data_IF_898670526792
#
_entry.id   IF_898670526792
#
_cell.length_a   1.000
_cell.length_b   1.000
_cell.length_c   1.000
_cell.angle_alpha   90.00
_cell.angle_beta   90.00
_cell.angle_gamma   90.00
#
_symmetry.space_group_name_H-M   'P 1'
#
loop_
_entity.id
_entity.type
_entity.pdbx_description
1 polymer ?
#
# COMPACT_ATOMS: atom_id res chain seq x y z
N UNK A 1 6.97 -15.59 6.99
CA UNK A 1 5.44 -15.19 6.95
C UNK A 1 5.30 -14.66 5.30
N UNK A 2 3.65 -15.28 5.01
CA UNK A 2 3.91 -15.13 3.47
C UNK A 2 3.24 -13.53 3.83
N UNK A 3 3.18 -12.65 2.58
CA UNK A 3 2.53 -11.21 2.58
C UNK A 3 0.77 -12.07 1.32
N UNK A 4 -0.33 -11.36 2.26
CA UNK A 4 -1.55 -11.45 1.47
C UNK A 4 -1.51 -10.37 1.39
N UNK A 5 -1.92 -9.52 0.06
CA UNK A 5 -2.76 -8.30 -0.24
C UNK A 5 -3.94 -8.01 -0.43
N UNK A 6 -4.97 -7.56 0.11
CA UNK A 6 -6.89 -7.68 -0.10
C UNK A 6 -7.04 -6.00 -0.34
N UNK A 7 -7.73 -6.36 -1.73
CA UNK A 7 -8.49 -4.74 -2.32
C UNK A 7 -8.32 -5.03 -3.72
N UNK A 8 -8.53 -3.70 -4.29
CA UNK A 8 -8.47 -2.84 -5.43
C UNK A 8 -7.04 -3.88 -6.44
N UNK A 9 -7.68 -4.00 -7.61
CA UNK A 9 -6.48 -4.04 -8.38
C UNK A 9 -7.41 -3.27 -10.19
N UNK A 10 -6.48 -2.30 -10.78
CA UNK A 10 -6.96 -1.46 -11.72
C UNK A 10 -6.31 -1.65 -13.21
N UNK A 11 -6.90 -0.88 -13.89
CA UNK A 11 -5.96 -0.94 -15.14
C UNK A 11 -6.06 0.82 -15.57
N UNK A 12 -4.82 1.50 -15.31
CA UNK A 12 -5.00 3.18 -15.35
C UNK A 12 -4.73 3.31 -17.09
N UNK A 13 -5.31 3.82 -17.25
CA UNK A 13 -5.30 4.68 -18.93
C UNK A 13 -4.13 5.95 -18.91
N UNK A 14 -3.15 5.51 -19.35
CA UNK A 14 -2.16 7.00 -19.01
C UNK A 14 -1.95 7.53 -20.68
N UNK A 15 -1.96 8.82 -20.49
CA UNK A 15 -2.46 9.58 -21.76
C UNK A 15 -1.01 9.77 -22.34
N UNK A 16 -0.99 9.42 -23.60
CA UNK A 16 0.37 9.48 -24.55
C UNK A 16 0.04 10.73 -25.52
N UNK A 17 -0.38 10.70 -26.36
CA UNK A 17 -0.73 12.05 -27.00
C UNK A 17 -2.20 12.13 -27.92
N UNK A 18 -2.96 12.65 -28.19
CA UNK A 18 -3.96 13.15 -29.15
C UNK A 18 -4.91 11.86 -28.70
N UNK A 19 -5.04 11.61 -27.76
CA UNK A 19 -6.41 10.77 -27.15
C UNK A 19 -6.40 9.56 -27.25
N UNK A 20 -4.32 9.13 -27.50
CA UNK A 20 -4.26 7.54 -27.34
C UNK A 20 -3.86 7.40 -25.93
N UNK A 21 -3.95 6.35 -25.36
CA UNK A 21 -3.77 5.86 -23.90
C UNK A 21 -3.23 4.36 -24.29
N UNK A 22 -2.64 4.30 -23.02
CA UNK A 22 -1.14 3.45 -22.39
C UNK A 22 -1.94 2.52 -21.50
N UNK A 23 -2.54 1.38 -21.66
CA UNK A 23 -2.88 0.23 -20.01
C UNK A 23 -2.10 -0.09 -19.40
N UNK A 24 -1.80 0.07 -18.40
CA UNK A 24 -0.80 0.00 -16.97
C UNK A 24 -1.72 -0.80 -16.19
N UNK A 25 -1.04 -2.33 -15.41
CA UNK A 25 -1.38 -2.15 -14.01
C UNK A 25 -1.15 -1.31 -12.71
N UNK A 26 -2.21 -1.57 -12.62
CA UNK A 26 -2.17 -0.79 -11.04
C UNK A 26 -2.67 -1.25 -9.76
N UNK A 27 -3.17 -0.50 -8.65
CA UNK A 27 -4.42 -0.80 -7.64
C UNK A 27 -2.99 -1.03 -6.80
N UNK A 28 -3.04 0.14 -5.16
CA UNK A 28 -2.18 -0.03 -4.53
C UNK A 28 -1.78 -0.71 -4.22
N UNK A 29 -2.84 -2.16 -3.25
CA UNK A 29 -2.56 -3.49 -2.92
C UNK A 29 -1.65 -4.58 -4.15
N UNK A 30 -2.42 -4.73 -5.04
CA UNK A 30 -1.68 -4.46 -6.63
C UNK A 30 -0.48 -4.62 -6.64
N UNK A 31 0.23 -3.23 -6.52
CA UNK A 31 1.82 -3.00 -6.49
C UNK A 31 2.36 -3.32 -5.54
N UNK A 32 1.77 -3.47 -4.05
CA UNK A 32 2.31 -3.83 -2.97
C UNK A 32 2.78 -6.07 -3.08
N UNK A 33 1.57 -6.29 -3.95
CA UNK A 33 1.64 -7.79 -3.95
C UNK A 33 2.52 -8.02 -4.50
N UNK A 34 3.11 -7.35 -5.77
CA UNK A 34 4.46 -7.15 -6.95
C UNK A 34 5.58 -7.01 -6.30
N UNK A 35 5.66 -5.82 -5.76
CA UNK A 35 6.81 -5.50 -4.84
C UNK A 35 7.14 -6.59 -3.85
N UNK A 36 6.33 -6.81 -3.02
CA UNK A 36 6.81 -7.83 -2.24
C UNK A 36 7.33 -9.23 -2.79
N UNK A 37 6.74 -9.43 -3.49
CA UNK A 37 7.16 -11.23 -4.78
C UNK A 37 8.73 -10.55 -5.04
N UNK A 38 9.23 -9.56 -5.80
CA UNK A 38 10.45 -8.97 -6.47
C UNK A 38 11.26 -8.95 -5.16
N UNK A 39 11.00 -8.73 -4.20
CA UNK A 39 11.96 -8.52 -3.04
C UNK A 39 12.34 -9.99 -2.36
N UNK A 40 12.01 -11.71 -2.91
CA UNK A 40 11.63 -12.49 -2.59
C UNK A 40 10.71 -12.99 -1.38
N UNK A 41 9.71 -11.96 -1.77
CA UNK A 41 9.02 -12.91 -0.35
C UNK A 41 7.64 -13.80 -1.52
N UNK A 42 7.23 -14.87 -0.67
CA UNK A 42 5.89 -15.54 -0.56
C UNK A 42 4.39 -14.08 -0.67
N UNK A 43 4.11 -14.36 -2.48
CA UNK A 43 3.08 -12.92 -1.89
C UNK A 43 2.12 -13.73 -2.29
N UNK A 44 0.79 -13.19 -2.34
CA UNK A 44 -0.42 -13.42 -2.80
C UNK A 44 -1.20 -12.34 -2.81
N UNK A 45 -2.66 -12.27 -4.27
CA UNK A 45 -3.07 -11.05 -3.95
C UNK A 45 -4.73 -12.08 -3.94
N UNK A 46 -5.69 -11.50 -3.00
CA UNK A 46 -6.94 -11.56 -2.68
C UNK A 46 -7.87 -10.33 -3.21
N UNK A 47 -8.25 -10.31 -4.34
CA UNK A 47 -9.24 -9.47 -5.44
C UNK A 47 -10.33 -9.86 -6.06
N UNK A 48 -10.71 -9.23 -7.16
CA UNK A 48 -11.65 -9.67 -7.50
C UNK A 48 -11.47 -8.60 -9.14
N UNK A 49 -11.49 -9.46 -10.43
CA UNK A 49 -11.76 -8.46 -11.24
C UNK A 49 -12.46 -8.71 -12.20
N UNK A 50 -12.79 -7.92 -13.31
CA UNK A 50 -14.00 -8.80 -14.47
C UNK A 50 -13.38 -9.87 -15.54
N UNK A 51 -14.97 -10.62 -15.63
CA UNK A 51 -13.67 -11.73 -17.07
C UNK A 51 -14.10 -11.26 -18.34
N UNK A 52 -12.85 -10.16 -17.86
CA UNK A 52 -12.73 -9.07 -19.10
C UNK A 52 -11.12 -9.36 -19.54
N UNK A 53 -10.77 -8.49 -20.57
CA UNK A 53 -9.56 -8.63 -20.90
C UNK A 53 -8.29 -7.28 -20.40
N UNK A 54 -9.31 -6.68 -19.38
CA UNK A 54 -8.34 -6.17 -18.27
C UNK A 54 -8.22 -7.33 -17.18
N UNK A 55 -8.87 -7.89 -17.08
CA UNK A 55 -8.98 -8.86 -15.75
C UNK A 55 -8.14 -9.64 -15.80
N UNK A 56 -8.33 -10.47 -17.20
CA UNK A 56 -7.22 -11.11 -17.44
C UNK A 56 -5.86 -10.64 -17.72
N UNK A 57 -5.91 -9.52 -18.27
CA UNK A 57 -4.71 -8.64 -17.93
C UNK A 57 -3.84 -8.42 -17.18
N UNK A 58 -4.65 -8.23 -16.21
CA UNK A 58 -3.71 -7.56 -14.54
C UNK A 58 -3.54 -9.49 -14.00
N UNK A 59 -4.77 -10.53 -13.60
CA UNK A 59 -4.48 -11.67 -13.39
C UNK A 59 -2.73 -12.08 -13.63
N UNK A 60 -2.57 -12.33 -15.53
CA UNK A 60 -1.46 -12.41 -16.41
C UNK A 60 -0.52 -11.62 -15.56
N UNK A 61 -0.31 -10.65 -15.06
CA UNK A 61 0.85 -9.39 -14.87
C UNK A 61 0.90 -9.83 -13.22
N UNK A 62 0.07 -10.06 -12.31
CA UNK A 62 0.07 -11.08 -11.20
C UNK A 62 1.49 -12.54 -11.58
N UNK A 63 0.60 -12.91 -12.19
CA UNK A 63 0.97 -14.22 -11.87
C UNK A 63 2.53 -14.36 -12.80
N UNK A 64 3.18 -13.09 -13.82
CA UNK A 64 4.33 -12.90 -14.31
C UNK A 64 5.53 -12.76 -13.31
N UNK A 65 4.82 -11.94 -12.44
CA UNK A 65 5.56 -11.80 -11.69
C UNK A 65 5.95 -12.43 -9.86
N UNK A 66 5.52 -13.41 -10.34
CA UNK A 66 5.05 -14.66 -9.02
C UNK A 66 4.59 -14.84 -8.10
N UNK A 67 3.66 -13.24 -7.98
CA UNK A 67 2.66 -13.49 -7.30
C UNK A 67 1.18 -14.53 -7.22
N UNK A 68 0.68 -15.57 -6.03
CA UNK A 68 0.02 -16.25 -6.19
C UNK A 68 -1.68 -15.89 -6.74
N UNK A 69 -1.98 -16.12 -7.38
CA UNK A 69 -3.32 -15.55 -7.88
C UNK A 69 -4.65 -16.60 -8.06
N UNK A 70 -4.71 -18.01 -6.88
CA UNK A 70 -5.36 -18.95 -6.25
C UNK A 70 -6.86 -17.83 -5.35
N UNK A 71 -7.00 -16.37 -4.90
CA UNK A 71 -7.37 -16.28 -4.14
C UNK A 71 -8.02 -14.90 -5.32
N UNK A 72 -8.04 -14.46 -5.98
CA UNK A 72 -8.65 -13.40 -7.37
C UNK A 72 -9.58 -14.08 -8.27
N UNK A 73 -10.84 -13.58 -7.98
CA UNK A 73 -11.90 -13.96 -8.43
C UNK A 73 -11.88 -12.89 -9.78
N UNK A 74 -12.89 -14.12 -10.91
CA UNK A 74 -13.26 -13.23 -12.16
C UNK A 74 -14.42 -13.14 -11.61
N UNK A 75 -15.60 -12.10 -12.10
CA UNK A 75 -16.94 -11.71 -12.36
C UNK A 75 -17.47 -11.74 -13.36
N UNK A 76 -18.05 -12.47 -14.03
CA UNK A 76 -18.63 -12.36 -15.19
C UNK A 76 -19.95 -11.13 -15.22
N UNK A 77 -20.39 -10.39 -14.22
CA UNK A 77 -21.55 -9.67 -14.20
C UNK A 77 -20.99 -8.25 -13.96
N UNK A 78 -19.80 -7.62 -13.31
CA UNK A 78 -18.70 -6.62 -13.47
C UNK A 78 -17.83 -6.65 -14.08
N UNK A 79 -17.17 -5.41 -14.56
CA UNK A 79 -16.09 -5.34 -15.34
C UNK A 79 -15.31 -5.07 -14.79
N UNK A 80 -14.30 -4.48 -14.89
CA UNK A 80 -12.60 -4.47 -14.41
C UNK A 80 -12.65 -3.09 -13.61
N UNK A 81 -12.11 -2.61 -12.96
CA UNK A 81 -11.92 -1.46 -12.58
C UNK A 81 -10.75 -0.81 -13.84
N UNK A 82 -11.21 0.57 -14.20
CA UNK A 82 -10.42 1.27 -14.90
C UNK A 82 -10.41 2.34 -14.39
N UNK A 83 -9.68 3.57 -15.02
CA UNK A 83 -9.30 4.61 -14.62
C UNK A 83 -8.52 5.49 -15.28
N UNK A 84 -9.52 6.43 -15.67
CA UNK A 84 -8.47 7.32 -16.92
C UNK A 84 -7.56 8.68 -15.91
N UNK A 85 -6.16 8.55 -16.20
CA UNK A 85 -5.61 9.32 -15.55
C UNK A 85 -4.96 10.49 -16.54
N UNK A 86 -5.44 11.75 -16.12
CA UNK A 86 -5.21 13.08 -16.48
C UNK A 86 -4.07 13.57 -16.39
N UNK A 87 -2.98 14.42 -16.71
CA UNK A 87 -1.94 15.20 -16.66
C UNK A 87 -2.76 16.94 -16.29
N UNK A 88 -2.60 17.58 -15.93
CA UNK A 88 -2.65 18.88 -15.81
C UNK A 88 -1.51 19.90 -15.85
N UNK A 89 -1.93 21.15 -16.04
CA UNK A 89 -0.72 21.53 -16.75
C UNK A 89 0.39 22.21 -15.91
N UNK A 90 0.36 22.17 -14.57
CA UNK A 90 1.51 21.94 -13.66
C UNK A 90 1.94 20.25 -13.33
N UNK A 91 1.60 19.35 -14.38
CA UNK A 91 1.86 18.23 -13.46
C UNK A 91 0.69 17.58 -12.55
N UNK A 92 -0.01 17.40 -11.80
CA UNK A 92 -1.20 17.47 -11.12
C UNK A 92 -1.82 16.33 -11.80
N UNK A 93 -2.11 14.91 -11.20
CA UNK A 93 -2.68 14.13 -11.60
C UNK A 93 -4.17 13.68 -11.19
N UNK A 94 -5.38 13.93 -12.46
CA UNK A 94 -6.27 13.95 -12.22
C UNK A 94 -7.33 11.88 -12.49
N UNK A 95 -7.93 11.57 -11.69
CA UNK A 95 -8.05 10.78 -12.06
C UNK A 95 -9.79 10.28 -12.43
N UNK A 96 -10.14 9.84 -13.28
CA UNK A 96 -11.41 9.40 -13.37
C UNK A 96 -11.51 8.04 -13.75
N UNK A 97 -12.93 7.56 -12.03
CA UNK A 97 -13.21 6.74 -12.46
C UNK A 97 -13.94 6.14 -14.05
N UNK A 98 -13.38 5.13 -14.69
CA UNK A 98 -14.99 4.62 -16.26
C UNK A 98 -15.45 3.74 -15.97
N UNK A 99 -15.20 2.86 -14.47
CA UNK A 99 -16.17 2.01 -13.83
C UNK A 99 -16.61 2.05 -12.49
N UNK A 100 -17.82 1.86 -12.60
CA UNK A 100 -18.37 2.06 -10.74
C UNK A 100 -20.12 1.66 -11.38
N UNK A 101 -20.60 0.71 -10.03
CA UNK A 101 -19.47 0.25 -9.78
C UNK A 101 -18.67 -1.03 -10.52
N UNK A 102 -17.32 -1.31 -10.08
CA UNK A 102 -16.69 -2.57 -10.50
C UNK A 102 -16.08 -3.72 -9.84
N UNK A 103 -15.42 -4.70 -10.58
CA UNK A 103 -15.68 -5.79 -10.06
C UNK A 103 -14.95 -6.29 -8.72
N UNK A 104 -13.86 -5.17 -8.36
CA UNK A 104 -13.21 -5.35 -7.19
C UNK A 104 -14.37 -5.02 -5.83
N UNK A 105 -15.17 -4.54 -5.94
CA UNK A 105 -16.28 -4.12 -4.81
C UNK A 105 -17.13 -5.19 -4.49
N UNK A 106 -17.19 -6.41 -4.98
CA UNK A 106 -17.39 -7.43 -4.91
C UNK A 106 -16.90 -8.67 -4.40
N UNK A 107 -15.85 -8.28 -4.10
CA UNK A 107 -15.05 -9.49 -3.43
C UNK A 107 -15.53 -10.34 -2.42
N UNK A 108 -15.88 -11.26 -2.35
CA UNK A 108 -16.74 -12.45 -2.03
C UNK A 108 -15.47 -13.31 -0.94
N UNK A 109 -15.60 -13.91 0.35
CA UNK A 109 -15.28 -14.38 1.40
C UNK A 109 -14.60 -16.03 0.46
N UNK A 110 -15.40 -16.62 0.43
CA UNK A 110 -15.09 -17.60 -0.71
C UNK A 110 -13.74 -17.97 -1.45
N UNK A 111 -13.01 -16.52 -1.83
CA UNK A 111 -11.94 -16.13 -2.60
C UNK A 111 -10.80 -16.36 -1.15
N UNK A 112 -10.97 -16.16 -0.13
CA UNK A 112 -10.24 -16.30 0.98
C UNK A 112 -8.97 -17.58 1.03
N UNK A 113 -7.73 -17.28 1.41
CA UNK A 113 -6.48 -18.35 1.36
C UNK A 113 -6.69 -18.72 2.82
N UNK A 114 -6.28 -20.33 2.74
CA UNK A 114 -5.77 -20.61 4.31
C UNK A 114 -4.77 -19.62 5.11
N UNK A 115 -5.11 -18.92 5.53
CA UNK A 115 -3.69 -18.45 6.21
C UNK A 115 -3.58 -19.04 7.35
N UNK A 116 -2.37 -18.54 7.73
CA UNK A 116 -0.81 -19.05 8.67
C UNK A 116 -0.80 -18.01 9.91
N UNK A 117 0.24 -17.38 10.04
CA UNK A 117 1.43 -16.85 10.73
C UNK A 117 1.41 -15.53 9.50
N UNK A 118 0.34 -15.34 8.72
CA UNK A 118 0.86 -14.06 7.48
C UNK A 118 0.71 -12.81 7.88
N UNK A 119 1.44 -11.80 7.07
CA UNK A 119 0.92 -10.66 6.55
C UNK A 119 -0.47 -10.31 5.79
N UNK A 120 -1.29 -9.46 6.52
CA UNK A 120 -2.17 -9.16 5.59
C UNK A 120 -2.18 -7.37 5.50
N UNK A 121 -2.10 -7.48 4.49
CA UNK A 121 -2.37 -5.85 4.07
C UNK A 121 -3.27 -5.07 3.23
N UNK A 122 -3.78 -4.56 3.19
CA UNK A 122 -4.63 -3.42 2.31
C UNK A 122 -4.66 -1.90 3.31
N UNK A 123 -5.73 -1.26 1.96
CA UNK A 123 -5.51 0.00 1.85
C UNK A 123 -7.46 0.61 2.31
N UNK A 124 -7.57 1.73 2.22
CA UNK A 124 -8.73 2.68 2.55
C UNK A 124 -9.60 2.00 1.36
N UNK A 125 -9.51 1.97 0.21
CA UNK A 125 -10.58 1.78 -1.01
C UNK A 125 -11.07 0.04 -1.08
N UNK A 126 -10.74 -0.62 -0.12
CA UNK A 126 -11.01 -2.03 -0.08
C UNK A 126 -12.04 -1.80 1.13
N UNK A 127 -12.28 -0.46 1.85
CA UNK A 127 -13.16 -0.28 2.78
C UNK A 127 -14.75 0.37 2.24
N UNK A 128 -14.59 0.74 0.90
CA UNK A 128 -15.81 1.84 0.31
C UNK A 128 -16.93 0.74 0.33
N UNK A 129 -16.88 -0.26 -0.09
CA UNK A 129 -17.88 -1.13 -1.10
C UNK A 129 -18.45 -1.90 0.48
N UNK A 130 -19.85 -2.20 0.82
CA UNK A 130 -19.82 -3.60 1.92
C UNK A 130 -19.57 -4.47 1.58
N UNK A 131 -19.46 -5.11 0.84
CA UNK A 131 -19.15 -6.58 0.47
C UNK A 131 -17.52 -7.11 0.25
N UNK A 132 -16.52 -6.22 -0.30
CA UNK A 132 -15.47 -6.17 0.39
C UNK A 132 -15.01 -5.66 1.26
N UNK A 133 -15.71 -4.98 2.08
CA UNK A 133 -15.57 -4.64 3.54
C UNK A 133 -16.19 -5.65 4.23
N UNK A 134 -16.82 -6.51 4.38
CA UNK A 134 -17.31 -7.87 4.67
C UNK A 134 -16.21 -8.58 4.44
N UNK A 135 -15.66 -9.17 3.22
CA UNK A 135 -14.44 -9.99 3.13
C UNK A 135 -13.62 -9.65 3.90
N UNK A 136 -13.06 -8.19 3.98
CA UNK A 136 -11.63 -7.71 4.86
C UNK A 136 -11.84 -7.68 6.02
N UNK A 137 -13.35 -7.97 6.46
CA UNK A 137 -13.55 -8.29 8.17
C UNK A 137 -13.30 -9.82 8.25
N UNK A 138 -13.59 -10.97 7.59
CA UNK A 138 -13.82 -11.99 7.81
C UNK A 138 -11.83 -12.68 7.63
N UNK A 139 -11.49 -11.66 6.57
CA UNK A 139 -9.93 -11.72 6.29
C UNK A 139 -9.01 -11.81 7.71
N UNK A 140 -9.32 -10.46 8.16
CA UNK A 140 -8.57 -9.83 9.40
C UNK A 140 -8.96 -10.68 10.16
N UNK A 141 -10.18 -11.25 10.77
CA UNK A 141 -10.63 -12.35 11.82
C UNK A 141 -9.91 -13.89 11.51
N UNK A 142 -9.66 -14.56 10.53
CA UNK A 142 -9.05 -15.20 9.86
C UNK A 142 -7.50 -15.46 10.34
N UNK A 143 -6.33 -13.81 10.36
CA UNK A 143 -5.52 -13.75 10.52
C UNK A 143 -4.65 -13.98 11.46
N UNK A 144 -5.64 -12.91 12.49
CA UNK A 144 -5.55 -12.47 13.91
C UNK A 144 -5.89 -13.96 14.67
N UNK A 145 -6.16 -15.03 14.58
CA UNK A 145 -7.49 -16.09 15.00
C UNK A 145 -5.54 -17.16 14.56
N UNK A 146 -4.62 -16.93 13.85
CA UNK A 146 -3.29 -17.43 13.18
C UNK A 146 -1.94 -16.94 13.74
N UNK A 147 -2.37 -15.80 14.95
CA UNK A 147 -1.49 -14.74 14.99
C UNK A 147 -0.47 -14.11 14.36
N UNK A 148 -1.20 -13.95 12.61
CA UNK A 148 -0.99 -13.30 11.79
C UNK A 148 -0.74 -11.56 12.14
N UNK A 149 -0.46 -10.82 11.49
CA UNK A 149 -0.20 -9.67 11.45
C UNK A 149 -0.83 -8.56 10.27
N UNK A 150 -1.49 -7.51 10.66
CA UNK A 150 -2.40 -6.78 9.92
C UNK A 150 -1.50 -5.25 9.63
N UNK A 151 -1.39 -5.08 8.59
CA UNK A 151 -0.38 -4.04 7.39
C UNK A 151 -2.44 -2.67 7.05
N UNK A 152 -2.19 -1.58 7.25
CA UNK A 152 -2.88 -0.99 6.52
C UNK A 152 -2.32 0.21 6.28
N UNK A 153 -1.87 0.69 5.13
CA UNK A 153 -1.89 1.93 4.71
C UNK A 153 -3.37 2.89 4.28
N UNK A 154 -3.08 4.06 4.75
CA UNK A 154 -4.80 4.52 4.60
C UNK A 154 -5.08 4.94 2.98
N UNK A 155 -4.09 5.46 2.24
CA UNK A 155 -3.97 5.21 0.71
C UNK A 155 -5.48 6.23 0.58
N UNK A 156 -5.63 7.08 0.89
CA UNK A 156 -6.98 7.69 0.78
C UNK A 156 -7.53 8.05 -0.96
N UNK A 157 -9.10 7.67 -0.66
CA UNK A 157 -9.50 7.83 -1.84
C UNK A 157 -11.19 8.82 -1.89
N UNK A 158 -10.94 9.80 -1.53
CA UNK A 158 -11.83 10.56 -1.18
C UNK A 158 -13.75 10.70 -2.06
N UNK A 159 -12.60 10.71 -3.33
CA UNK A 159 -13.81 10.42 -4.44
C UNK A 159 -14.34 9.59 -4.31
N UNK A 160 -14.51 8.01 -3.82
CA UNK A 160 -14.95 6.80 -4.08
C UNK A 160 -15.72 7.05 -2.61
N UNK A 161 -15.52 7.70 -1.61
CA UNK A 161 -16.55 7.71 -0.79
C UNK A 161 -17.77 8.54 -0.91
N UNK A 162 -19.35 8.09 -0.86
CA UNK A 162 -20.31 8.65 -0.55
C UNK A 162 -20.63 9.30 0.47
N UNK A 163 -20.14 9.52 1.48
CA UNK A 163 -20.23 10.25 3.00
C UNK A 163 -18.61 10.16 3.85
N UNK A 164 -18.43 11.32 3.74
CA UNK A 164 -16.81 12.13 4.35
C UNK A 164 -17.07 11.56 5.59
N UNK A 165 -18.21 11.47 6.57
CA UNK A 165 -18.16 11.29 8.08
C UNK A 165 -18.13 9.67 8.14
N UNK A 166 -18.63 8.64 7.67
CA UNK A 166 -18.58 7.39 7.38
C UNK A 166 -17.03 6.86 6.84
N UNK A 167 -16.42 7.72 5.70
CA UNK A 167 -15.12 7.42 5.95
C UNK A 167 -14.48 7.38 6.86
N UNK A 168 -14.42 8.62 7.44
CA UNK A 168 -13.36 8.88 8.75
C UNK A 168 -13.64 7.64 10.01
N UNK A 169 -14.81 7.57 9.99
CA UNK A 169 -15.35 6.59 11.19
C UNK A 169 -14.91 5.14 11.22
N UNK A 170 -14.81 4.77 9.52
CA UNK A 170 -14.35 3.63 8.76
C UNK A 170 -13.05 3.64 8.66
N UNK A 171 -12.63 4.36 8.35
CA UNK A 171 -10.59 4.46 8.37
C UNK A 171 -10.10 4.51 9.87
N UNK A 172 -11.17 5.19 10.83
CA UNK A 172 -10.29 5.36 12.11
C UNK A 172 -10.61 3.68 13.23
N UNK A 173 -11.85 2.99 12.61
CA UNK A 173 -12.15 1.82 12.96
C UNK A 173 -10.81 0.37 12.62
N UNK A 174 -10.79 0.84 11.53
CA UNK A 174 -9.56 -0.35 10.83
C UNK A 174 -8.09 0.17 10.85
N UNK A 175 -8.08 1.36 10.95
CA UNK A 175 -6.54 1.77 11.74
C UNK A 175 -6.26 1.45 13.16
N UNK A 176 -7.52 1.42 14.07
CA UNK A 176 -7.35 0.97 15.27
C UNK A 176 -7.38 -0.81 15.66
N UNK A 177 -7.70 -1.31 14.30
CA UNK A 177 -6.83 -3.17 14.48
C UNK A 177 -5.50 -3.47 13.50
N UNK A 178 -4.65 -2.39 13.10
CA UNK A 178 -3.73 -2.50 12.74
C UNK A 178 -2.77 -2.73 13.42
N UNK A 179 -1.41 -3.40 12.72
CA UNK A 179 -0.14 -3.89 13.65
C UNK A 179 0.54 -2.91 13.08
N UNK A 180 0.38 -2.77 11.93
CA UNK A 180 1.66 -1.83 11.25
C UNK A 180 0.58 -0.76 10.52
N UNK A 181 0.52 0.36 10.83
CA UNK A 181 -0.20 1.40 10.23
C UNK A 181 0.41 2.78 9.50
N UNK A 182 0.52 2.85 8.05
CA UNK A 182 1.13 3.74 6.93
C UNK A 182 0.65 4.73 6.96
N UNK A 183 0.49 6.17 7.33
CA UNK A 183 -0.20 7.43 6.32
C UNK A 183 0.83 7.86 5.60
N UNK A 184 0.23 8.88 4.79
CA UNK A 184 0.94 9.97 4.37
C UNK A 184 0.93 11.23 5.22
N UNK A 185 1.53 12.45 5.43
CA UNK A 185 1.27 13.26 5.91
C UNK A 185 0.04 14.04 6.01
N UNK A 186 -0.25 14.28 4.93
CA UNK A 186 -1.72 14.98 4.85
C UNK A 186 -3.19 14.19 5.41
N UNK A 187 -2.98 12.68 5.34
CA UNK A 187 -3.60 11.71 5.56
C UNK A 187 -3.43 11.42 7.20
N UNK A 188 -2.92 11.73 7.63
CA UNK A 188 -2.28 11.99 9.18
C UNK A 188 -2.84 12.96 9.78
N UNK A 189 -2.87 14.67 9.27
CA UNK A 189 -3.77 15.36 9.31
C UNK A 189 -5.51 15.28 9.22
N UNK A 190 -6.19 14.41 8.25
CA UNK A 190 -6.64 14.67 7.94
C UNK A 190 -7.63 13.60 9.13
N UNK A 191 -7.32 12.37 9.18
CA UNK A 191 -7.59 11.49 10.13
C UNK A 191 -7.31 12.15 11.58
N UNK A 192 -6.44 12.94 12.39
CA UNK A 192 -6.72 13.40 13.54
C UNK A 192 -7.39 14.58 13.31
N UNK A 193 -7.91 14.83 12.22
CA UNK A 193 -8.67 16.69 12.09
C UNK A 193 -7.78 17.63 12.86
N UNK A 194 -6.12 17.44 12.73
CA UNK A 194 -5.56 18.62 13.58
C UNK A 194 -4.35 18.59 12.69
N UNK A 195 -3.62 20.37 12.40
CA UNK A 195 -2.43 20.44 11.71
C UNK A 195 -1.49 20.81 12.98
N UNK A 196 -2.15 20.57 14.31
CA UNK A 196 -1.29 20.81 15.23
C UNK A 196 -0.38 20.02 15.33
N UNK A 197 0.98 19.29 15.46
CA UNK A 197 1.65 18.72 15.72
C UNK A 197 1.51 17.76 16.98
N UNK A 198 1.60 18.30 17.82
CA UNK A 198 1.34 17.92 19.28
C UNK A 198 0.11 17.11 19.30
N UNK A 199 -1.27 18.18 19.28
CA UNK A 199 -2.13 17.21 19.10
C UNK A 199 -2.45 15.96 18.23
N UNK A 200 -1.87 15.87 16.94
CA UNK A 200 -2.07 15.19 15.89
C UNK A 200 -1.11 14.18 16.22
N UNK A 201 -0.32 14.13 16.63
CA UNK A 201 1.05 12.94 17.50
C UNK A 201 0.30 12.18 18.57
N UNK A 202 -0.76 12.75 19.64
CA UNK A 202 -1.19 12.08 20.63
C UNK A 202 -2.26 11.68 20.40
N UNK A 203 -2.83 11.76 19.48
CA UNK A 203 -4.07 11.27 18.43
C UNK A 203 -3.20 9.91 18.04
N UNK A 204 -2.44 9.83 16.94
CA UNK A 204 -2.07 9.08 16.43
C UNK A 204 -1.21 8.03 17.15
N UNK A 205 -0.53 8.56 18.85
CA UNK A 205 0.11 7.74 19.50
C UNK A 205 -0.98 6.84 19.81
N UNK A 206 -2.30 7.38 20.39
CA UNK A 206 -3.43 6.51 21.00
C UNK A 206 -4.09 5.18 20.42
N UNK A 207 -3.75 5.35 19.00
CA UNK A 207 -4.01 3.81 18.36
C UNK A 207 -2.95 2.62 18.98
N UNK A 208 -3.71 1.69 18.99
CA UNK A 208 -2.92 0.27 19.39
C UNK A 208 -2.03 -0.29 18.48
N UNK A 209 -1.57 0.18 17.00
CA UNK A 209 -0.28 -0.35 16.07
C UNK A 209 0.75 -0.50 16.89
N UNK A 210 1.61 -1.56 16.92
CA UNK A 210 2.77 -1.31 17.25
C UNK A 210 3.76 -0.61 16.71
N UNK A 211 3.81 -0.62 15.13
CA UNK A 211 4.48 0.64 14.01
C UNK A 211 3.88 1.15 13.62
N UNK A 212 3.51 2.85 13.85
CA UNK A 212 3.24 3.93 12.73
C UNK A 212 4.00 4.48 12.41
N UNK A 213 3.92 4.58 10.87
CA UNK A 213 4.69 5.11 10.32
C UNK A 213 3.80 6.37 9.30
N UNK A 214 4.42 8.15 9.70
CA UNK A 214 4.56 8.80 8.42
C UNK A 214 4.64 9.27 7.82
N UNK A 215 4.96 9.16 6.23
CA UNK A 215 5.75 8.97 5.26
C UNK A 215 5.61 11.09 5.04
N UNK A 216 6.94 11.77 4.63
CA UNK A 216 6.82 13.29 4.67
C UNK A 216 7.55 13.01 3.22
N UNK A 217 7.31 12.07 1.78
CA UNK A 217 7.63 12.00 0.84
C UNK A 217 9.43 11.81 0.80
N UNK A 218 9.81 12.95 0.17
CA UNK A 218 11.38 13.07 -0.28
C UNK A 218 12.39 13.93 1.01
N UNK A 219 11.12 14.07 2.35
CA UNK A 219 12.04 14.28 3.38
C UNK A 219 12.43 13.02 4.47
N UNK A 220 11.37 12.03 4.11
CA UNK A 220 12.05 10.82 4.74
C UNK A 220 10.46 10.28 5.62
N UNK A 221 10.32 9.63 6.81
CA UNK A 221 9.42 9.21 7.53
C UNK A 221 9.44 9.42 9.13
N UNK A 222 8.72 9.56 9.98
CA UNK A 222 8.41 9.65 11.09
C UNK A 222 7.80 7.98 11.32
N UNK A 223 8.30 7.69 12.58
CA UNK A 223 7.48 6.38 13.23
C UNK A 223 7.69 6.51 14.86
N UNK A 224 6.31 5.94 15.08
CA UNK A 224 6.27 6.17 16.18
C UNK A 224 6.06 4.79 16.72
N UNK A 225 7.26 4.28 17.23
CA UNK A 225 7.88 2.59 17.97
C UNK A 225 7.47 2.98 19.62
N UNK A 226 6.85 2.07 20.52
CA UNK A 226 7.02 1.79 21.52
C UNK A 226 6.36 3.61 22.02
N UNK A 227 7.29 3.44 22.96
CA UNK A 227 7.23 5.28 23.35
C UNK A 227 8.67 6.09 23.03
N UNK A 228 8.23 6.12 21.63
CA UNK A 228 9.29 6.72 20.90
C UNK A 228 8.90 7.44 19.71
N UNK A 229 9.25 8.53 19.59
CA UNK A 229 9.50 8.98 17.80
C UNK A 229 10.54 9.38 17.10
N UNK A 230 10.40 8.88 16.09
CA UNK A 230 11.52 8.72 15.35
C UNK A 230 11.17 8.85 14.32
N UNK A 231 12.46 9.91 13.43
CA UNK A 231 12.29 10.82 12.19
C UNK A 231 13.56 9.87 11.55
N UNK A 232 13.01 9.27 10.65
CA UNK A 232 14.53 8.89 9.55
C UNK A 232 14.65 10.04 8.08
N UNK A 233 15.24 10.00 7.95
CA UNK A 233 15.65 11.05 6.43
C UNK A 233 15.47 10.22 5.24
N UNK A 234 14.94 10.79 4.23
CA UNK A 234 14.78 9.92 2.90
C UNK A 234 16.17 10.46 1.83
N UNK A 235 15.95 9.02 1.03
CA UNK A 235 16.89 8.97 0.10
C UNK A 235 17.13 10.28 -0.96
N UNK A 236 18.15 10.97 -1.22
CA UNK A 236 18.16 11.81 -2.53
C UNK A 236 18.37 10.99 -3.62
N UNK A 237 17.34 11.30 -4.52
CA UNK A 237 17.54 10.59 -5.78
C UNK A 237 16.94 11.57 -6.89
N UNK A 238 17.53 11.20 -7.57
CA UNK A 238 16.92 12.51 -9.16
C UNK A 238 15.23 11.65 -9.66
N UNK A 239 14.23 11.95 -9.08
CA UNK A 239 12.81 11.65 -8.91
C UNK A 239 12.46 12.29 -10.43
N UNK A 240 11.69 11.28 -10.92
CA UNK A 240 11.13 11.05 -12.31
C UNK A 240 9.92 11.36 -12.12
N UNK A 241 8.79 10.24 -11.38
CA UNK A 241 7.76 10.05 -11.02
C UNK A 241 7.25 9.46 -9.76
N UNK A 242 6.53 9.81 -8.82
CA UNK A 242 6.05 9.83 -7.54
C UNK A 242 5.08 8.37 -7.72
N UNK A 243 4.47 8.05 -8.45
CA UNK A 243 3.61 7.30 -8.99
C UNK A 243 3.65 5.90 -7.81
N UNK A 244 3.60 5.28 -7.51
CA UNK A 244 3.62 3.73 -6.40
C UNK A 244 4.92 4.12 -5.64
N UNK A 245 5.47 5.13 -5.52
CA UNK A 245 6.42 5.44 -4.19
C UNK A 245 5.99 4.79 -3.04
N UNK A 246 4.81 5.28 -2.34
CA UNK A 246 4.15 5.01 -1.77
C UNK A 246 3.79 3.20 -1.14
N UNK A 247 3.35 2.60 -2.43
CA UNK A 247 3.69 1.28 -2.35
C UNK A 247 5.11 0.62 -2.26
N UNK A 248 5.60 0.82 -2.73
CA UNK A 248 7.10 0.53 -2.63
C UNK A 248 7.52 0.96 -1.63
N UNK A 249 7.16 1.80 -0.83
CA UNK A 249 7.90 2.22 0.73
C UNK A 249 7.35 0.77 1.34
N UNK A 250 6.03 0.50 0.78
CA UNK A 250 5.18 -0.51 2.21
C UNK A 250 5.50 -2.13 1.50
N UNK A 251 5.68 -2.13 -0.13
CA UNK A 251 6.34 -3.57 -0.18
C UNK A 251 7.78 -3.86 0.54
N UNK A 252 8.53 -2.73 0.31
CA UNK A 252 9.90 -2.71 1.19
C UNK A 252 9.73 -3.04 2.45
N UNK A 253 8.98 -2.60 2.86
CA UNK A 253 8.63 -2.56 5.14
C UNK A 253 8.30 -4.12 5.04
N UNK A 254 7.31 -4.34 4.28
CA UNK A 254 6.82 -5.85 4.84
C UNK A 254 7.49 -6.63 4.41
N UNK A 255 8.14 -6.86 3.01
CA UNK A 255 9.44 -7.77 2.88
C UNK A 255 9.98 -7.94 3.99
N UNK A 256 10.55 -7.00 5.06
CA UNK A 256 11.86 -6.94 5.45
C UNK A 256 11.19 -7.87 7.11
N UNK A 257 10.28 -7.34 7.11
CA UNK A 257 9.14 -7.80 8.26
C UNK A 257 8.73 -9.14 8.19
N UNK A 258 8.13 -9.90 6.70
CA UNK A 258 8.26 -11.20 6.66
C UNK A 258 9.53 -11.83 6.74
N UNK A 259 10.90 -11.98 6.38
CA UNK A 259 12.08 -12.15 6.41
C UNK A 259 12.17 -12.16 8.17
N UNK A 260 12.37 -11.56 8.40
CA UNK A 260 13.38 -10.71 10.00
C UNK A 260 12.15 -10.90 11.72
N UNK A 261 10.62 -10.74 10.93
CA UNK A 261 9.44 -10.58 11.95
C UNK A 261 9.86 -9.24 12.39
N UNK A 262 9.11 -8.52 13.59
CA UNK A 262 8.44 -7.12 13.81
C UNK A 262 9.87 -6.29 14.80
N UNK A 263 10.44 -5.45 14.13
CA UNK A 263 11.27 -4.55 14.66
C UNK A 263 11.98 -5.18 16.27
N UNK A 264 12.88 -5.64 16.87
CA UNK A 264 12.99 -5.54 17.91
C UNK A 264 13.82 -4.57 19.08
N UNK A 265 14.71 -4.05 18.20
CA UNK A 265 15.28 -2.89 18.75
C UNK A 265 15.72 -1.89 17.66
N UNK A 266 16.09 -0.25 18.19
CA UNK A 266 15.88 0.76 17.20
C UNK A 266 16.67 0.58 15.87
N UNK A 267 18.01 -0.45 16.18
CA UNK A 267 19.19 -0.79 14.74
C UNK A 267 18.30 -1.68 13.94
N UNK A 268 17.24 -2.74 14.10
CA UNK A 268 16.84 -3.41 13.50
C UNK A 268 15.13 -2.88 12.72
N UNK A 269 14.62 -1.59 13.68
CA UNK A 269 13.61 -0.26 12.88
C UNK A 269 14.64 0.78 11.76
N UNK A 270 15.72 0.62 12.44
CA UNK A 270 16.74 1.61 10.88
C UNK A 270 16.58 0.78 9.65
N UNK A 271 16.79 0.05 9.93
CA UNK A 271 17.42 -1.47 8.90
C UNK A 271 15.97 -1.75 8.32
N UNK A 272 14.57 -1.64 8.44
CA UNK A 272 13.45 -2.20 7.71
C UNK A 272 13.35 -0.62 7.50
N UNK A 273 13.11 0.58 8.10
CA UNK A 273 12.92 1.93 7.69
C UNK A 273 14.11 2.43 6.47
N UNK A 274 14.65 1.95 6.49
CA UNK A 274 16.10 1.97 5.47
C UNK A 274 15.57 1.09 3.95
N UNK A 275 14.95 0.08 4.14
CA UNK A 275 14.79 -0.97 3.18
C UNK A 275 13.52 -0.19 2.24
N UNK A 276 12.62 -0.19 3.56
CA UNK A 276 11.39 0.79 2.96
C UNK A 276 11.53 2.34 1.88
N UNK A 277 12.65 2.93 2.86
CA UNK A 277 12.27 4.22 1.88
C UNK A 277 13.68 4.07 0.55
N UNK A 278 14.30 3.39 0.75
CA UNK A 278 15.37 2.78 -0.57
C UNK A 278 14.12 2.19 -1.50
N UNK A 279 13.22 1.63 -1.31
CA UNK A 279 12.24 0.87 -2.23
C UNK A 279 11.33 1.91 -2.83
N UNK A 280 10.86 2.55 -1.84
CA UNK A 280 10.07 3.74 -2.04
C UNK A 280 11.26 5.05 -3.49
N UNK A 281 12.09 5.38 -2.99
CA UNK A 281 13.61 6.39 -3.42
C UNK A 281 13.49 5.53 -5.15
N UNK A 282 13.64 4.73 -4.71
CA UNK A 282 14.04 3.58 -6.16
C UNK A 282 12.41 3.86 -7.31
N UNK A 283 11.33 3.76 -6.54
CA UNK A 283 10.16 3.64 -7.47
C UNK A 283 10.08 5.30 -8.24
N UNK A 284 10.77 6.02 -7.38
CA UNK A 284 10.47 7.48 -8.28
C UNK A 284 11.54 7.84 -9.41
N UNK A 285 12.33 6.63 -9.61
CA UNK A 285 13.47 6.99 -10.68
C UNK A 285 13.26 6.72 -12.22
N UNK A 286 12.12 6.16 -12.20
CA UNK A 286 11.61 5.90 -13.80
C UNK A 286 9.99 5.97 -13.63
N UNK A 287 9.52 5.84 -14.75
CA UNK A 287 7.79 6.11 -14.79
C UNK A 287 6.88 4.56 -14.69
N UNK A 288 6.16 4.86 -14.43
CA UNK A 288 4.86 4.14 -13.82
C UNK A 288 4.89 3.09 -12.92
N UNK A 289 4.12 3.13 -12.24
CA UNK A 289 3.89 2.57 -10.53
C UNK A 289 4.62 1.25 -10.40
N UNK A 290 4.41 -0.04 -11.49
CA UNK A 290 4.77 -1.18 -11.35
C UNK A 290 6.40 -1.38 -12.00
N UNK A 291 6.63 -0.78 -13.41
CA UNK A 291 7.88 -0.75 -13.82
C UNK A 291 9.24 -0.40 -13.10
N UNK A 292 9.04 0.81 -11.96
CA UNK A 292 9.55 1.22 -10.72
C UNK A 292 9.68 0.20 -9.90
N UNK A 293 9.27 -0.75 -9.02
CA UNK A 293 9.15 -1.11 -8.44
C UNK A 293 10.73 -2.00 -8.16
N UNK A 294 11.42 -2.29 -7.37
CA UNK A 294 12.78 -2.48 -7.37
C UNK A 294 12.38 -3.98 -6.74
N UNK A 295 13.75 -4.95 -7.35
CA UNK A 295 14.13 -6.06 -7.31
C UNK A 295 14.73 -6.19 -5.86
N UNK A 296 15.34 -7.39 -5.81
CA UNK A 296 16.39 -7.82 -4.42
C UNK A 296 17.59 -7.45 -4.88
N UNK A 297 17.94 -7.21 -6.29
CA UNK A 297 19.06 -6.80 -6.88
C UNK A 297 19.02 -5.42 -7.12
N UNK A 298 18.43 -4.74 -7.43
CA UNK A 298 18.18 -3.03 -7.35
C UNK A 298 18.47 -2.50 -6.28
N UNK A 299 17.57 -3.23 -5.46
CA UNK A 299 18.08 -2.88 -3.88
C UNK A 299 18.82 -2.84 -3.14
N UNK A 300 19.80 -4.18 -3.76
CA UNK A 300 21.24 -5.14 -2.77
C UNK A 300 22.05 -3.46 -3.12
N UNK A 301 22.27 -3.27 -5.04
CA UNK A 301 22.69 -2.28 -5.26
C UNK A 301 22.69 -0.86 -4.63
N UNK A 302 21.37 -0.50 -4.43
CA UNK A 302 21.26 0.83 -3.85
C UNK A 302 21.67 1.05 -2.37
N UNK A 303 21.25 0.08 -1.54
CA UNK A 303 21.73 0.09 -0.21
C UNK A 303 23.18 0.35 -0.06
N UNK A 304 24.15 -0.64 -0.84
CA UNK A 304 25.23 -0.87 -1.01
C UNK A 304 25.97 0.42 -1.61
N UNK A 305 25.41 1.32 -2.25
CA UNK A 305 26.17 2.96 -3.01
C UNK A 305 25.80 3.87 -2.09
N UNK A 306 24.64 4.00 -1.70
CA UNK A 306 24.24 5.02 -0.65
C UNK A 306 23.91 4.25 1.17
N UNK A 307 25.14 5.45 1.91
CA UNK A 307 24.73 5.13 3.29
C UNK A 307 23.08 4.66 3.82
N UNK A 308 22.59 4.01 4.61
CA UNK A 308 21.66 4.23 5.46
C UNK A 308 21.41 5.48 5.40
N UNK A 309 20.33 6.05 5.52
CA UNK A 309 19.68 7.69 6.65
C UNK A 309 19.77 7.40 7.74
N UNK A 310 20.04 9.13 8.08
CA UNK A 310 20.57 9.18 9.27
C UNK A 310 18.68 9.20 9.90
N UNK A 311 19.25 9.03 11.51
CA UNK A 311 17.33 9.31 11.94
C UNK A 311 17.99 10.25 13.44
N UNK A 312 16.50 10.36 14.22
CA UNK A 312 17.23 11.38 15.29
C UNK A 312 15.92 10.68 16.06
N UNK A 313 16.36 10.47 17.52
CA UNK A 313 15.67 9.63 18.48
C UNK A 313 14.90 10.88 19.42
N UNK A 314 13.11 11.25 19.50
CA UNK A 314 12.83 12.12 20.40
C UNK A 314 12.12 11.40 21.17
N UNK A 315 12.34 11.38 22.24
CA UNK A 315 11.16 10.77 23.45
C UNK A 315 10.24 11.53 23.71
N UNK A 316 8.78 10.54 23.72
CA UNK A 316 7.43 11.34 23.27
C UNK A 316 7.32 11.53 24.34
#
# INVERSE_FOLDING_TARGET
MNIWTLGDAVVDLLPLSDMQYQACAGGAPFNVAIGAARLGCQSGFIGRVGEDDFGYFLKKTLSDAGVSTESLQLDNQHRTSTVLVSLGRAGERGFTFLTNPSADQFLTPDALPGFSDDILHFCSLALVAETCRHTLVTAISHVKQRGGLLSFDVNLREQMWPDKHEMLETVRHFAAQADILKLSEEEWHWMTGSHDFSHALNALNALPAQLKVVTYGEQGAMVLWRDSVIHFDGYTVNSVDTTGAGDAFVAGLLAWIAHRGMPQNVEQLHQAMAQASACGALATTRKGALTALPDTNALNTFITRFSLPDYEVKKG
#
